data_IF_323543785369
#
_entry.id   IF_323543785369
#
_cell.length_a   1.000
_cell.length_b   1.000
_cell.length_c   1.000
_cell.angle_alpha   90.00
_cell.angle_beta   90.00
_cell.angle_gamma   90.00
#
_symmetry.space_group_name_H-M   'P 1'
#
loop_
_entity.id
_entity.type
_entity.pdbx_description
1 polymer ?
#
# COMPACT_ATOMS: atom_id res chain seq x y z
N UNK A 1 -24.32 -76.56 96.54
CA UNK A 1 -24.62 -75.43 95.31
C UNK A 1 -24.38 -74.21 95.16
N UNK A 2 -23.59 -73.44 94.39
CA UNK A 2 -22.59 -72.65 94.37
C UNK A 2 -21.94 -73.07 92.82
N UNK A 3 -22.63 -72.65 91.94
CA UNK A 3 -22.12 -72.18 90.46
C UNK A 3 -21.53 -70.69 90.55
N UNK A 4 -20.41 -70.81 90.38
CA UNK A 4 -20.11 -69.04 90.31
C UNK A 4 -19.74 -69.06 88.97
N UNK A 5 -20.92 -68.47 88.38
CA UNK A 5 -20.55 -67.89 86.85
C UNK A 5 -19.49 -66.96 86.65
N UNK A 6 -18.13 -67.36 85.98
CA UNK A 6 -17.24 -66.43 85.58
C UNK A 6 -17.33 -65.65 84.58
N UNK A 7 -18.05 -64.45 84.36
CA UNK A 7 -18.57 -63.73 83.05
C UNK A 7 -17.23 -63.28 82.72
N UNK A 8 -16.64 -63.99 81.54
CA UNK A 8 -15.24 -63.42 81.14
C UNK A 8 -15.62 -62.05 80.50
N UNK A 9 -14.54 -61.23 80.88
CA UNK A 9 -14.90 -59.53 80.56
C UNK A 9 -13.57 -59.55 79.29
N UNK A 10 -14.00 -59.90 78.59
CA UNK A 10 -13.14 -60.33 76.75
C UNK A 10 -13.83 -59.08 75.97
N UNK A 11 -12.42 -58.21 75.61
CA UNK A 11 -12.75 -57.93 74.27
C UNK A 11 -13.47 -56.80 73.60
N UNK A 12 -13.27 -55.28 74.21
CA UNK A 12 -13.92 -53.94 74.18
C UNK A 12 -12.67 -53.12 73.38
N UNK A 13 -11.45 -53.89 73.75
CA UNK A 13 -10.30 -52.84 73.37
C UNK A 13 -10.21 -52.95 71.76
N UNK A 14 -11.15 -53.69 70.62
CA UNK A 14 -11.07 -53.62 69.71
C UNK A 14 -11.97 -52.96 69.14
N UNK A 15 -13.01 -52.76 69.53
CA UNK A 15 -14.19 -51.68 69.18
C UNK A 15 -13.56 -50.22 67.76
N UNK A 16 -13.08 -49.52 68.86
CA UNK A 16 -12.89 -47.99 68.93
C UNK A 16 -11.74 -47.99 67.07
N UNK A 17 -10.63 -49.26 67.07
CA UNK A 17 -10.37 -49.51 66.14
C UNK A 17 -10.93 -49.68 64.94
N UNK A 18 -11.61 -51.00 64.41
CA UNK A 18 -12.98 -50.66 63.75
C UNK A 18 -13.69 -49.47 63.05
N UNK A 19 -14.12 -48.86 63.85
CA UNK A 19 -14.60 -47.54 63.89
C UNK A 19 -13.95 -46.74 63.20
N UNK A 20 -12.89 -46.37 63.54
CA UNK A 20 -11.82 -45.66 63.43
C UNK A 20 -11.75 -45.97 61.51
N UNK A 21 -11.42 -46.84 61.39
CA UNK A 21 -11.00 -47.79 60.25
C UNK A 21 -12.20 -47.30 59.22
N UNK A 22 -13.13 -47.49 59.56
CA UNK A 22 -14.61 -47.20 58.87
C UNK A 22 -15.06 -45.67 58.13
N UNK A 23 -14.59 -45.25 59.61
CA UNK A 23 -14.49 -43.73 59.16
C UNK A 23 -13.61 -42.99 58.08
N UNK A 24 -12.25 -43.75 58.45
CA UNK A 24 -10.94 -43.27 57.78
C UNK A 24 -11.86 -43.72 56.31
N UNK A 25 -12.09 -45.17 55.74
CA UNK A 25 -12.79 -45.13 54.50
C UNK A 25 -13.61 -44.86 54.03
N UNK A 26 -14.72 -44.53 54.83
CA UNK A 26 -15.47 -43.76 54.45
C UNK A 26 -15.23 -41.75 53.94
N UNK A 27 -14.03 -41.52 54.70
CA UNK A 27 -13.54 -40.02 54.47
C UNK A 27 -13.07 -40.27 52.96
N UNK A 28 -11.89 -41.20 52.82
CA UNK A 28 -11.35 -41.36 51.99
C UNK A 28 -12.41 -41.45 50.70
N UNK A 29 -12.92 -42.17 50.76
CA UNK A 29 -14.28 -42.56 49.18
C UNK A 29 -15.28 -40.97 49.03
N UNK A 30 -15.08 -40.52 49.85
CA UNK A 30 -15.70 -39.61 49.73
C UNK A 30 -14.96 -38.12 48.98
N UNK A 31 -13.61 -38.57 49.72
CA UNK A 31 -12.24 -37.35 49.34
C UNK A 31 -12.32 -37.59 47.81
N UNK A 32 -12.42 -39.09 47.09
CA UNK A 32 -12.23 -39.99 45.96
C UNK A 32 -13.37 -39.33 44.70
N UNK A 33 -14.62 -39.14 45.37
CA UNK A 33 -15.77 -38.58 45.38
C UNK A 33 -15.18 -36.91 44.45
N UNK A 34 -15.09 -36.21 45.47
CA UNK A 34 -15.03 -34.86 45.43
C UNK A 34 -13.96 -34.72 44.16
N UNK A 35 -12.76 -35.27 44.45
CA UNK A 35 -11.79 -35.06 43.38
C UNK A 35 -12.02 -35.49 42.41
N UNK A 36 -12.87 -36.75 41.87
CA UNK A 36 -13.50 -36.99 40.63
C UNK A 36 -14.40 -36.22 39.78
N UNK A 37 -15.12 -35.35 40.84
CA UNK A 37 -16.31 -34.56 40.49
C UNK A 37 -15.97 -33.04 40.33
N UNK A 38 -14.67 -32.52 40.82
CA UNK A 38 -13.64 -31.42 40.68
C UNK A 38 -12.74 -31.79 39.15
N UNK A 39 -12.16 -32.65 39.20
CA UNK A 39 -11.57 -32.98 37.76
C UNK A 39 -12.03 -32.74 36.82
N UNK A 40 -13.88 -33.28 36.34
CA UNK A 40 -14.74 -33.32 35.71
C UNK A 40 -15.07 -31.62 35.10
N UNK A 41 -15.05 -30.72 36.24
CA UNK A 41 -15.43 -29.32 36.35
C UNK A 41 -14.29 -29.41 35.87
N UNK A 42 -13.18 -29.27 35.96
CA UNK A 42 -11.42 -28.70 35.29
C UNK A 42 -11.87 -29.12 33.76
N UNK A 43 -12.19 -30.30 33.12
CA UNK A 43 -12.22 -30.55 32.12
C UNK A 43 -13.10 -29.40 31.31
N UNK A 44 -14.14 -29.25 31.88
CA UNK A 44 -15.95 -28.80 31.11
C UNK A 44 -15.18 -27.13 31.14
N UNK A 45 -14.58 -26.71 32.17
CA UNK A 45 -14.01 -25.20 32.00
C UNK A 45 -13.50 -25.35 30.97
N UNK A 46 -11.90 -25.89 31.12
CA UNK A 46 -11.30 -25.90 30.19
C UNK A 46 -11.77 -26.00 28.57
N UNK A 47 -12.56 -27.20 28.53
CA UNK A 47 -13.29 -27.26 27.33
C UNK A 47 -14.35 -25.60 26.74
N UNK A 48 -14.56 -25.06 27.76
CA UNK A 48 -15.54 -23.91 27.36
C UNK A 48 -14.37 -22.74 27.08
N UNK A 49 -13.26 -22.56 27.82
CA UNK A 49 -12.41 -21.37 27.42
C UNK A 49 -11.76 -21.74 25.87
N UNK A 50 -11.30 -23.16 25.75
CA UNK A 50 -11.07 -23.21 24.25
C UNK A 50 -12.28 -22.77 23.70
N UNK A 51 -13.22 -23.13 23.35
CA UNK A 51 -14.58 -22.98 22.67
C UNK A 51 -14.53 -21.64 22.72
N UNK A 52 -14.42 -20.61 23.57
CA UNK A 52 -14.28 -18.99 23.67
C UNK A 52 -12.99 -18.34 22.62
N UNK A 53 -11.78 -18.92 23.15
CA UNK A 53 -10.85 -18.81 22.52
C UNK A 53 -11.20 -19.00 20.91
N UNK A 54 -11.94 -20.27 20.81
CA UNK A 54 -11.63 -20.66 19.18
C UNK A 54 -12.80 -19.40 18.08
N UNK A 55 -14.01 -18.91 19.23
CA UNK A 55 -14.93 -17.61 18.75
C UNK A 55 -14.33 -16.93 18.41
N UNK A 56 -13.61 -16.52 19.33
CA UNK A 56 -12.63 -14.93 19.18
C UNK A 56 -11.49 -15.15 18.21
N UNK A 57 -10.76 -16.20 17.81
CA UNK A 57 -10.25 -16.37 16.68
C UNK A 57 -11.34 -16.09 15.72
N UNK A 58 -12.53 -16.76 15.18
CA UNK A 58 -13.00 -16.40 14.03
C UNK A 58 -12.83 -15.58 13.56
N UNK A 59 -13.79 -14.82 15.00
CA UNK A 59 -14.42 -12.93 14.79
C UNK A 59 -13.11 -12.14 14.42
N UNK A 60 -11.79 -12.34 15.07
CA UNK A 60 -10.81 -12.11 14.64
C UNK A 60 -10.81 -11.90 13.26
N UNK A 61 -10.42 -12.89 12.43
CA UNK A 61 -10.50 -13.28 10.74
C UNK A 61 -11.67 -12.51 10.13
N UNK A 62 -12.97 -12.66 10.95
CA UNK A 62 -13.55 -11.90 10.28
C UNK A 62 -13.43 -10.65 10.47
N UNK A 63 -13.32 -9.56 11.53
CA UNK A 63 -13.08 -8.10 11.59
C UNK A 63 -11.73 -7.90 10.51
N UNK A 64 -11.29 -8.68 10.80
CA UNK A 64 -9.84 -8.22 9.79
C UNK A 64 -10.29 -8.26 8.40
N UNK A 65 -11.37 -9.60 7.67
CA UNK A 65 -11.55 -9.39 6.37
C UNK A 65 -12.73 -8.30 6.27
N UNK A 66 -13.60 -7.75 7.49
CA UNK A 66 -14.58 -6.24 7.02
C UNK A 66 -13.28 -5.11 7.15
N UNK A 67 -12.26 -4.89 7.37
CA UNK A 67 -11.44 -4.17 7.87
C UNK A 67 -11.15 -3.43 6.32
N UNK A 68 -10.45 -5.17 5.23
CA UNK A 68 -9.77 -5.21 4.25
C UNK A 68 -10.81 -4.38 3.03
N UNK A 69 -12.20 -5.44 3.08
CA UNK A 69 -13.43 -4.75 2.74
C UNK A 69 -13.38 -3.39 1.93
N UNK A 70 -13.71 -2.58 3.72
CA UNK A 70 -13.90 -1.41 3.91
C UNK A 70 -12.82 -0.41 3.15
N UNK A 71 -11.93 -0.59 3.51
CA UNK A 71 -10.86 -0.47 2.18
C UNK A 71 -10.58 0.03 1.06
N UNK A 72 -11.58 -0.87 0.47
CA UNK A 72 -11.56 -0.69 -1.29
C UNK A 72 -10.69 -2.44 -1.64
N UNK A 73 -10.35 -1.69 -3.38
CA UNK A 73 -9.58 -3.18 -3.85
C UNK A 73 -8.10 -2.37 -3.63
N UNK A 74 -7.65 -3.27 -3.43
CA UNK A 74 -5.52 -4.04 -3.36
C UNK A 74 -5.44 -3.85 -2.02
N UNK A 75 -6.39 -3.47 -1.17
CA UNK A 75 -6.51 -3.35 0.34
C UNK A 75 -5.82 -4.55 0.82
N UNK A 76 -4.60 -4.91 1.75
CA UNK A 76 -4.19 -6.30 1.95
C UNK A 76 -4.12 -6.10 3.55
N UNK A 77 -4.00 -7.33 3.99
CA UNK A 77 -3.98 -6.88 6.16
C UNK A 77 -3.34 -8.40 6.25
N UNK A 78 -2.44 -8.79 7.04
CA UNK A 78 -1.65 -9.96 7.55
C UNK A 78 -2.30 -10.38 8.83
N UNK A 79 -2.78 -11.23 9.14
CA UNK A 79 -3.36 -11.25 10.85
C UNK A 79 -2.63 -12.14 11.59
N UNK A 80 -2.27 -12.63 12.42
CA UNK A 80 -1.55 -13.69 13.05
C UNK A 80 -2.70 -14.43 14.40
N UNK A 81 -3.24 -15.30 13.95
CA UNK A 81 -4.63 -16.30 14.63
C UNK A 81 -3.86 -17.36 15.27
N UNK A 82 -4.79 -17.59 16.78
CA UNK A 82 -4.01 -18.79 17.48
C UNK A 82 -5.33 -19.30 17.56
N UNK A 83 -4.91 -20.46 17.04
CA UNK A 83 -6.27 -21.66 17.84
C UNK A 83 -5.82 -22.43 18.63
N UNK A 84 -6.53 -23.00 19.87
CA UNK A 84 -6.75 -23.81 20.51
C UNK A 84 -6.55 -25.40 20.15
N UNK A 85 -5.81 -26.17 20.70
CA UNK A 85 -6.07 -27.53 20.43
C UNK A 85 -7.16 -28.14 20.49
N UNK A 86 -8.17 -29.01 19.59
CA UNK A 86 -9.12 -29.39 19.55
C UNK A 86 -10.14 -28.77 17.86
N UNK A 87 -9.67 -27.66 17.55
CA UNK A 87 -9.60 -27.52 16.60
C UNK A 87 -9.82 -28.38 14.80
N UNK A 88 -10.89 -28.76 14.37
CA UNK A 88 -10.30 -30.07 13.46
C UNK A 88 -11.40 -29.65 12.03
N UNK A 89 -10.80 -30.74 11.01
CA UNK A 89 -11.54 -30.27 9.64
C UNK A 89 -10.65 -29.39 9.01
N UNK A 90 -11.20 -28.83 7.35
CA UNK A 90 -10.76 -28.02 6.93
C UNK A 90 -11.61 -26.40 7.32
N UNK A 91 -11.22 -25.65 7.29
CA UNK A 91 -11.45 -24.24 7.27
C UNK A 91 -12.45 -23.70 5.79
N UNK A 92 -13.92 -23.79 6.21
CA UNK A 92 -14.76 -24.16 5.01
C UNK A 92 -14.96 -22.35 4.83
N UNK A 93 -15.37 -21.65 3.83
CA UNK A 93 -15.79 -20.72 3.22
C UNK A 93 -17.22 -20.96 2.76
N UNK A 94 -18.42 -20.80 2.77
CA UNK A 94 -19.74 -21.08 2.96
C UNK A 94 -20.92 -20.27 2.70
N UNK A 95 -21.25 -19.67 1.40
CA UNK A 95 -22.57 -18.85 1.84
C UNK A 95 -21.87 -17.47 2.32
N UNK A 96 -20.75 -16.66 2.33
CA UNK A 96 -19.96 -15.94 2.68
C UNK A 96 -19.70 -16.02 3.97
N UNK A 97 -19.98 -17.27 4.89
CA UNK A 97 -19.81 -17.43 6.62
C UNK A 97 -18.88 -18.37 6.31
N UNK A 98 -17.96 -18.15 7.99
CA UNK A 98 -16.35 -18.69 8.04
C UNK A 98 -16.62 -19.77 9.23
N UNK A 99 -16.75 -21.27 8.45
CA UNK A 99 -16.23 -22.46 9.07
C UNK A 99 -15.78 -22.53 9.67
N UNK A 100 -15.73 -23.12 11.18
CA UNK A 100 -14.41 -23.48 12.12
C UNK A 100 -14.83 -24.50 12.94
N UNK A 101 -14.78 -25.91 12.51
CA UNK A 101 -15.07 -27.08 14.09
C UNK A 101 -14.41 -27.21 14.99
N UNK A 102 -14.89 -27.40 16.27
CA UNK A 102 -14.36 -26.99 17.61
C UNK A 102 -15.01 -28.28 18.22
N UNK A 103 -14.09 -29.59 17.94
CA UNK A 103 -14.83 -30.78 19.18
C UNK A 103 -15.69 -31.01 18.43
N UNK A 104 -16.11 -30.75 17.25
CA UNK A 104 -18.05 -31.58 16.99
C UNK A 104 -18.69 -30.49 16.83
N UNK A 105 -18.64 -29.71 17.54
CA UNK A 105 -19.18 -28.18 17.51
C UNK A 105 -18.70 -27.11 16.01
N UNK A 106 -19.63 -26.53 15.26
CA UNK A 106 -19.73 -25.67 14.43
C UNK A 106 -19.77 -24.17 14.54
N UNK A 107 -18.20 -23.63 14.80
CA UNK A 107 -18.75 -21.97 15.20
C UNK A 107 -19.30 -21.29 13.55
N UNK A 108 -19.64 -20.58 13.84
CA UNK A 108 -20.36 -19.77 12.22
C UNK A 108 -20.17 -18.47 12.34
N UNK A 109 -19.67 -17.69 11.45
CA UNK A 109 -19.55 -16.07 11.33
C UNK A 109 -19.84 -16.06 10.30
N UNK A 110 -21.28 -15.05 9.73
CA UNK A 110 -21.73 -14.80 8.87
C UNK A 110 -20.83 -12.99 8.20
N UNK A 111 -20.75 -13.36 7.21
CA UNK A 111 -20.15 -11.81 6.63
C UNK A 111 -21.50 -11.16 4.99
N UNK A 112 -21.37 -10.14 5.13
CA UNK A 112 -22.81 -9.26 4.42
C UNK A 112 -21.81 -9.03 3.22
N UNK A 113 -20.47 -10.00 2.79
CA UNK A 113 -20.07 -9.59 1.34
C UNK A 113 -19.39 -10.59 1.43
N UNK A 114 -19.00 -10.79 -0.36
CA UNK A 114 -18.50 -12.45 -0.63
C UNK A 114 -16.71 -12.76 -0.08
N UNK A 115 -16.75 -13.70 0.08
CA UNK A 115 -15.92 -14.07 0.54
C UNK A 115 -15.47 -15.52 -0.07
N UNK A 116 -14.03 -16.03 0.06
CA UNK A 116 -13.23 -17.03 -0.59
C UNK A 116 -12.50 -17.31 -0.30
N UNK A 117 -11.42 -18.72 -0.06
CA UNK A 117 -10.19 -19.30 -0.25
C UNK A 117 -10.42 -20.31 1.19
N UNK A 118 -9.57 -20.33 2.25
CA UNK A 118 -9.48 -21.17 2.96
C UNK A 118 -8.91 -20.26 4.22
N UNK A 119 -9.22 -21.41 5.38
CA UNK A 119 -8.73 -21.07 7.02
C UNK A 119 -7.94 -22.18 7.53
N UNK A 120 -6.88 -21.93 8.18
CA UNK A 120 -5.98 -23.20 8.77
C UNK A 120 -6.85 -23.73 9.85
N UNK A 121 -6.96 -24.64 10.09
CA UNK A 121 -7.73 -25.29 11.03
C UNK A 121 -6.84 -26.24 11.95
N UNK A 122 -5.50 -26.22 11.97
CA UNK A 122 -4.69 -26.78 12.76
C UNK A 122 -4.43 -26.29 13.94
N UNK A 123 -3.84 -26.88 14.96
CA UNK A 123 -3.89 -26.02 16.36
C UNK A 123 -2.30 -25.79 16.68
N UNK A 124 -2.35 -24.27 16.89
CA UNK A 124 -1.06 -23.25 16.96
C UNK A 124 -1.74 -21.59 16.21
N UNK A 125 -0.28 -21.12 16.25
CA UNK A 125 -0.61 -19.76 15.40
C UNK A 125 0.26 -19.61 14.00
N UNK A 126 -1.04 -19.29 13.35
CA UNK A 126 -1.15 -18.83 12.01
C UNK A 126 -1.18 -17.85 11.07
N UNK A 127 -0.38 -17.26 10.19
CA UNK A 127 -0.53 -16.24 9.73
C UNK A 127 -1.44 -15.84 8.64
N UNK A 128 -3.09 -15.81 8.51
CA UNK A 128 -3.65 -15.25 7.62
C UNK A 128 -3.91 -14.28 6.78
N UNK A 129 -3.54 -14.44 5.70
CA UNK A 129 -3.46 -13.23 4.41
C UNK A 129 -4.75 -13.04 4.14
N UNK A 130 -5.50 -11.72 4.08
CA UNK A 130 -6.62 -11.30 3.53
C UNK A 130 -6.30 -10.06 2.51
N UNK A 131 -7.35 -10.36 0.84
CA UNK A 131 -6.61 -9.42 -0.28
C UNK A 131 -8.51 -9.29 -0.54
N UNK A 132 -8.13 -7.46 -1.05
CA UNK A 132 -9.94 -7.30 -1.16
C UNK A 132 -9.45 -6.80 -2.60
N UNK A 133 -10.50 -7.44 -3.40
CA UNK A 133 -11.00 -7.11 -4.92
C UNK A 133 -11.83 -6.41 -4.90
N UNK A 134 -11.97 -5.79 -4.47
CA UNK A 134 -13.51 -4.67 -4.41
C UNK A 134 -14.41 -5.21 -3.76
N UNK A 135 -15.32 -6.08 -4.85
CA UNK A 135 -16.66 -6.65 -4.75
C UNK A 135 -16.36 -7.81 -3.90
N UNK A 136 -14.89 -8.62 -3.55
CA UNK A 136 -14.53 -10.03 -2.77
C UNK A 136 -14.07 -9.48 -1.55
N UNK A 137 -13.31 -10.69 -0.94
CA UNK A 137 -12.11 -10.82 -0.08
C UNK A 137 -11.51 -12.12 -0.04
N UNK A 138 -10.43 -12.43 -0.87
CA UNK A 138 -9.42 -14.14 -0.56
C UNK A 138 -8.92 -13.92 1.22
N UNK A 139 -9.17 -14.90 1.47
CA UNK A 139 -8.81 -15.22 2.77
C UNK A 139 -7.84 -16.64 2.52
N UNK A 140 -6.65 -16.53 2.83
CA UNK A 140 -5.34 -17.61 3.12
C UNK A 140 -4.37 -17.18 3.65
N UNK A 141 -3.81 -18.74 4.03
CA UNK A 141 -2.68 -19.06 4.34
C UNK A 141 -1.75 -17.84 3.69
N UNK A 142 -0.39 -17.04 4.48
CA UNK A 142 0.23 -16.70 3.42
C UNK A 142 1.61 -17.39 3.56
N UNK A 143 1.81 -17.57 2.11
CA UNK A 143 3.12 -18.26 1.60
C UNK A 143 4.23 -17.69 1.89
N UNK A 144 4.24 -16.65 1.64
CA UNK A 144 5.20 -15.13 1.82
C UNK A 144 4.96 -14.18 2.04
N UNK A 145 5.26 -13.42 2.85
CA UNK A 145 5.40 -11.77 2.84
C UNK A 145 6.52 -11.16 1.71
N UNK A 146 5.84 -9.72 1.32
CA UNK A 146 6.90 -8.78 0.78
C UNK A 146 6.71 -7.92 1.32
N UNK A 147 7.88 -6.78 2.24
CA UNK A 147 8.30 -5.72 2.85
C UNK A 147 8.65 -4.58 1.92
N UNK A 148 8.86 -3.32 1.74
CA UNK A 148 7.39 -2.55 2.27
C UNK A 148 6.25 -3.09 1.05
N UNK A 149 4.85 -3.02 1.24
CA UNK A 149 3.69 -3.40 0.34
C UNK A 149 3.60 -2.04 -0.79
N UNK A 150 4.38 -1.13 -0.87
CA UNK A 150 3.73 -0.56 -1.78
C UNK A 150 5.40 0.28 -2.02
N UNK A 151 5.99 0.49 -3.20
CA UNK A 151 7.05 1.84 -3.40
C UNK A 151 6.35 3.14 -4.03
N UNK A 152 7.11 3.56 -3.56
CA UNK A 152 7.14 5.33 -4.28
C UNK A 152 8.71 5.61 -4.50
N UNK A 153 9.21 6.23 -5.85
CA UNK A 153 10.05 6.92 -6.10
C UNK A 153 9.25 8.50 -6.65
N UNK A 154 10.50 9.06 -6.03
CA UNK A 154 10.78 10.65 -6.30
C UNK A 154 11.90 11.18 -6.98
N UNK A 155 11.36 11.62 -8.27
CA UNK A 155 12.36 12.38 -8.70
C UNK A 155 12.80 13.37 -9.75
N UNK A 156 13.78 14.29 -10.05
CA UNK A 156 13.44 15.15 -11.01
C UNK A 156 14.02 14.79 -11.93
N UNK A 157 13.18 15.24 -13.29
CA UNK A 157 13.39 15.09 -14.51
C UNK A 157 15.02 15.80 -15.05
N UNK A 158 15.87 15.15 -15.41
CA UNK A 158 17.01 15.67 -15.67
C UNK A 158 17.36 15.54 -16.94
N UNK A 159 18.50 16.37 -17.56
CA UNK A 159 18.83 15.91 -18.90
C UNK A 159 19.87 14.52 -19.24
N UNK A 160 19.61 14.10 -17.98
CA UNK A 160 20.78 12.56 -18.01
C UNK A 160 20.05 11.47 -17.71
N UNK A 161 19.76 9.95 -18.04
CA UNK A 161 18.91 9.49 -17.11
C UNK A 161 19.06 9.02 -15.43
N UNK A 162 18.23 8.48 -15.07
CA UNK A 162 18.51 8.17 -13.39
C UNK A 162 18.42 6.76 -13.55
N UNK A 163 19.14 6.38 -12.34
CA UNK A 163 18.89 4.80 -11.90
C UNK A 163 18.03 5.57 -10.52
N UNK A 164 17.27 4.82 -9.87
CA UNK A 164 16.51 4.92 -8.88
C UNK A 164 16.47 3.49 -8.65
N UNK A 165 16.90 3.16 -7.17
CA UNK A 165 17.12 1.65 -6.08
C UNK A 165 15.95 1.70 -5.02
N UNK A 166 15.45 0.95 -4.98
CA UNK A 166 15.08 0.43 -4.06
C UNK A 166 14.75 -1.32 -3.51
N UNK A 167 14.72 -1.51 -2.22
CA UNK A 167 14.45 -3.28 -1.56
C UNK A 167 13.68 -3.46 -1.24
N UNK A 168 12.79 -4.77 -1.83
CA UNK A 168 12.32 -5.27 -1.23
C UNK A 168 11.97 -6.94 -0.59
N UNK A 169 11.87 -6.71 0.43
CA UNK A 169 12.20 -8.04 1.40
C UNK A 169 10.80 -8.54 1.33
N UNK A 170 11.31 -10.11 0.83
CA UNK A 170 10.20 -11.01 0.68
C UNK A 170 10.75 -12.65 1.56
N UNK A 171 9.96 -13.13 2.56
CA UNK A 171 10.25 -13.89 3.62
C UNK A 171 9.27 -15.20 3.30
N UNK A 172 9.43 -16.44 3.59
CA UNK A 172 9.06 -17.49 3.36
C UNK A 172 7.99 -17.39 4.87
N UNK A 173 7.13 -18.16 4.78
CA UNK A 173 5.87 -18.71 6.03
C UNK A 173 5.53 -19.26 5.68
N UNK A 174 6.21 -20.39 4.98
CA UNK A 174 5.86 -21.66 4.93
C UNK A 174 6.70 -22.04 5.44
N UNK A 175 6.36 -23.62 6.40
CA UNK A 175 7.39 -24.75 6.71
C UNK A 175 7.83 -25.43 5.86
N UNK A 176 7.82 -25.32 4.71
CA UNK A 176 8.64 -25.56 3.76
C UNK A 176 9.09 -25.14 2.37
N UNK A 177 10.14 -25.39 1.74
CA UNK A 177 10.93 -24.66 0.77
C UNK A 177 9.60 -24.32 -0.56
N UNK A 178 9.79 -23.02 -0.81
CA UNK A 178 9.29 -22.28 -1.42
C UNK A 178 9.50 -21.35 -2.71
N UNK A 179 8.71 -21.69 -3.57
CA UNK A 179 9.71 -21.26 -4.82
C UNK A 179 8.64 -19.97 -5.69
N UNK A 180 9.32 -18.93 -5.68
CA UNK A 180 8.83 -16.95 -6.04
C UNK A 180 9.15 -17.32 -7.32
N UNK A 181 7.94 -16.41 -7.98
CA UNK A 181 8.21 -16.14 -9.43
C UNK A 181 7.74 -14.57 -9.36
N UNK A 182 8.68 -13.85 -9.44
CA UNK A 182 7.89 -11.91 -10.05
C UNK A 182 7.87 -11.69 -11.38
N UNK A 183 6.89 -11.00 -11.42
CA UNK A 183 6.71 -10.32 -12.93
C UNK A 183 6.46 -9.04 -12.38
N UNK A 184 6.74 -7.80 -13.70
CA UNK A 184 6.86 -6.79 -13.78
C UNK A 184 5.44 -5.74 -14.67
N UNK A 185 4.67 -5.10 -14.49
CA UNK A 185 3.68 -5.24 -15.10
C UNK A 185 4.25 -3.10 -15.24
N UNK A 186 4.54 -2.40 -16.10
CA UNK A 186 5.04 -1.41 -15.92
C UNK A 186 4.87 -0.81 -17.85
N UNK A 187 3.90 0.56 -17.87
CA UNK A 187 3.49 0.44 -18.98
C UNK A 187 3.93 2.21 -18.96
N UNK A 188 5.04 2.29 -19.49
CA UNK A 188 5.76 3.85 -19.41
C UNK A 188 6.71 4.15 -20.88
N UNK A 189 6.92 4.70 -21.42
CA UNK A 189 7.85 5.03 -22.25
C UNK A 189 8.91 6.07 -22.21
N UNK A 190 8.72 7.05 -20.88
CA UNK A 190 9.75 7.67 -20.17
C UNK A 190 10.70 6.92 -18.90
N UNK A 191 10.25 5.64 -18.64
CA UNK A 191 10.94 4.69 -17.60
C UNK A 191 10.98 3.07 -18.17
N UNK A 192 11.74 2.43 -17.44
CA UNK A 192 11.85 1.00 -17.26
C UNK A 192 12.37 0.68 -16.16
N UNK A 193 11.70 -0.33 -15.82
CA UNK A 193 11.14 -1.29 -14.04
C UNK A 193 11.95 -2.20 -14.06
N UNK A 194 12.72 -2.89 -13.51
CA UNK A 194 13.29 -4.34 -13.85
C UNK A 194 13.84 -4.90 -12.17
N UNK A 195 13.90 -5.89 -11.86
CA UNK A 195 14.02 -6.51 -10.75
C UNK A 195 15.53 -7.07 -10.80
N UNK A 196 16.55 -7.01 -9.90
CA UNK A 196 17.24 -8.22 -9.84
C UNK A 196 17.51 -9.23 -9.87
N UNK A 197 16.15 -10.33 -9.77
CA UNK A 197 15.89 -11.53 -9.80
C UNK A 197 14.64 -11.15 -10.14
N UNK A 198 13.63 -12.54 -11.16
CA UNK A 198 12.32 -12.54 -11.13
C UNK A 198 11.87 -14.37 -10.81
N UNK A 199 13.09 -15.06 -10.11
CA UNK A 199 12.26 -16.43 -9.99
C UNK A 199 13.46 -16.97 -8.78
N UNK A 200 13.20 -16.83 -7.14
CA UNK A 200 14.05 -17.55 -6.79
C UNK A 200 13.22 -18.80 -6.06
N UNK A 201 14.16 -19.51 -5.07
CA UNK A 201 13.52 -19.99 -4.05
C UNK A 201 13.97 -19.53 -3.22
N UNK A 202 12.83 -19.77 -1.87
CA UNK A 202 12.82 -19.54 -0.51
C UNK A 202 12.91 -21.13 0.37
N UNK A 203 14.36 -21.27 1.48
CA UNK A 203 14.03 -22.15 2.50
C UNK A 203 12.91 -21.71 3.53
N UNK A 204 12.78 -22.81 4.52
CA UNK A 204 11.96 -22.37 5.41
C UNK A 204 12.53 -21.10 6.27
N UNK A 205 11.57 -19.72 6.39
CA UNK A 205 11.59 -18.99 7.41
C UNK A 205 13.04 -17.98 6.74
N UNK A 206 13.25 -18.49 5.57
CA UNK A 206 14.25 -17.72 4.56
C UNK A 206 13.59 -16.29 4.62
N UNK A 207 15.18 -15.55 4.33
CA UNK A 207 14.55 -13.94 3.67
C UNK A 207 15.61 -13.61 2.73
N UNK A 208 14.87 -13.14 1.89
CA UNK A 208 15.64 -12.26 0.68
C UNK A 208 15.22 -11.14 0.10
N UNK A 209 16.21 -10.49 -0.67
CA UNK A 209 16.61 -8.98 -0.64
C UNK A 209 16.33 -8.84 -2.29
N UNK A 210 15.02 -8.34 -2.86
CA UNK A 210 15.05 -8.14 -3.61
C UNK A 210 15.10 -6.87 -4.47
N UNK A 211 16.64 -6.05 -5.53
CA UNK A 211 16.61 -4.67 -5.62
C UNK A 211 15.57 -4.66 -6.61
N UNK A 212 15.20 -3.66 -6.43
CA UNK A 212 13.97 -2.68 -8.23
C UNK A 212 15.06 -1.44 -8.47
N UNK A 213 14.96 -1.93 -10.04
CA UNK A 213 15.68 -0.93 -10.66
C UNK A 213 14.35 0.17 -11.07
N UNK A 214 14.52 1.05 -11.25
CA UNK A 214 13.50 2.17 -11.96
C UNK A 214 14.76 3.22 -12.67
N UNK A 215 14.37 2.56 -14.02
CA UNK A 215 15.75 3.31 -14.69
C UNK A 215 14.83 5.28 -15.72
N UNK A 216 15.11 5.83 -15.86
CA UNK A 216 13.91 7.09 -15.95
C UNK A 216 14.93 8.04 -16.73
N UNK A 217 14.39 7.38 -17.91
CA UNK A 217 15.15 8.43 -19.32
C UNK A 217 15.24 9.97 -19.00
N UNK A 218 15.85 10.83 -19.39
CA UNK A 218 16.13 11.89 -20.00
C UNK A 218 14.84 12.57 -20.05
N UNK A 219 14.32 14.13 -19.69
CA UNK A 219 13.43 14.71 -19.38
C UNK A 219 11.73 14.63 -19.47
N UNK A 220 12.28 13.48 -18.20
CA UNK A 220 10.47 12.49 -18.23
C UNK A 220 10.10 13.47 -17.29
N UNK A 221 8.55 13.58 -17.55
CA UNK A 221 7.97 14.47 -16.58
C UNK A 221 6.75 14.03 -16.11
N UNK A 222 6.08 13.29 -14.87
CA UNK A 222 4.72 12.92 -15.28
C UNK A 222 4.55 12.17 -13.82
N UNK A 223 3.54 11.32 -13.85
CA UNK A 223 2.90 10.35 -12.46
C UNK A 223 2.92 9.49 -13.33
N UNK A 224 3.58 8.02 -13.21
CA UNK A 224 3.70 7.03 -13.18
C UNK A 224 3.09 5.65 -12.05
N UNK A 225 2.55 4.74 -12.80
CA UNK A 225 1.87 3.66 -11.83
C UNK A 225 2.47 2.17 -12.59
N UNK A 226 2.69 1.24 -11.80
CA UNK A 226 2.92 -0.14 -11.89
C UNK A 226 2.68 -1.46 -11.12
N UNK A 227 2.95 -2.14 -11.16
CA UNK A 227 3.24 -3.35 -10.26
C UNK A 227 3.91 -4.44 -10.18
N UNK A 228 4.68 -5.13 -9.53
CA UNK A 228 5.30 -6.20 -9.16
C UNK A 228 4.21 -7.17 -8.84
N UNK A 229 4.08 -8.20 -9.11
CA UNK A 229 3.98 -9.21 -8.97
C UNK A 229 4.50 -10.57 -8.70
N UNK A 230 4.63 -11.08 -7.23
CA UNK A 230 5.23 -12.19 -6.66
C UNK A 230 4.32 -13.67 -7.07
N UNK A 231 4.39 -14.62 -7.36
CA UNK A 231 3.42 -15.36 -7.57
C UNK A 231 4.16 -16.94 -6.93
N UNK A 232 3.63 -17.75 -5.80
CA UNK A 232 4.30 -19.47 -5.52
C UNK A 232 2.79 -19.89 -5.22
N UNK A 233 2.43 -21.04 -5.94
CA UNK A 233 1.53 -22.21 -5.92
C UNK A 233 -0.09 -21.61 -5.67
N UNK A 234 0.17 -20.71 -6.36
CA UNK A 234 -1.26 -20.17 -6.46
C UNK A 234 -2.14 -19.08 -5.54
N UNK A 235 -0.70 -18.64 -4.44
CA UNK A 235 -0.87 -17.42 -3.81
C UNK A 235 -0.18 -16.17 -4.58
N UNK A 236 -0.92 -14.81 -4.69
CA UNK A 236 0.19 -13.89 -5.24
C UNK A 236 -0.42 -12.92 -4.47
N UNK A 237 0.87 -11.85 -3.90
CA UNK A 237 1.42 -10.77 -4.00
C UNK A 237 1.99 -9.55 -4.59
N UNK A 238 0.95 -8.72 -4.63
CA UNK A 238 0.73 -7.72 -5.80
C UNK A 238 1.48 -6.42 -5.22
N UNK A 239 2.81 -5.68 -5.21
CA UNK A 239 3.52 -4.90 -4.85
C UNK A 239 2.89 -3.42 -5.66
N UNK A 240 2.18 -2.36 -5.68
CA UNK A 240 1.97 -0.98 -6.61
C UNK A 240 3.38 -0.19 -6.39
N UNK A 241 3.59 0.24 -7.62
CA UNK A 241 4.66 1.21 -7.82
C UNK A 241 4.16 2.18 -8.02
N UNK A 242 4.97 3.74 -7.45
CA UNK A 242 4.49 4.93 -8.14
C UNK A 242 5.50 5.68 -8.05
N UNK A 243 5.63 6.40 -9.17
CA UNK A 243 7.04 7.51 -9.96
C UNK A 243 6.29 8.69 -10.01
N UNK A 244 6.97 9.83 -9.26
CA UNK A 244 6.92 10.92 -9.35
C UNK A 244 8.04 11.76 -10.07
N UNK A 245 7.78 11.97 -11.43
CA UNK A 245 9.02 12.35 -11.56
C UNK A 245 8.43 14.06 -12.56
N UNK A 246 9.47 15.12 -11.32
CA UNK A 246 8.86 16.38 -11.50
C UNK A 246 10.25 17.04 -12.32
N UNK A 247 9.42 18.40 -13.17
CA UNK A 247 10.85 19.13 -13.31
C UNK A 247 11.50 19.72 -11.71
N UNK A 248 12.59 19.49 -11.83
CA UNK A 248 13.28 19.68 -10.80
C UNK A 248 14.94 20.08 -11.54
N UNK A 249 15.24 20.75 -10.58
CA UNK A 249 16.04 22.25 -11.38
C UNK A 249 15.85 23.40 -12.22
N UNK A 250 15.75 24.86 -11.33
CA UNK A 250 17.10 24.44 -11.73
C UNK A 250 17.61 25.00 -12.60
N UNK A 251 16.97 24.83 -14.06
CA UNK A 251 16.49 26.17 -14.80
C UNK A 251 15.58 27.09 -14.12
N UNK A 252 16.06 28.13 -13.57
CA UNK A 252 14.84 29.26 -13.77
C UNK A 252 14.03 28.38 -15.11
N UNK A 253 13.08 28.91 -14.93
CA UNK A 253 12.42 29.48 -16.20
C UNK A 253 13.30 30.82 -16.71
N UNK A 254 14.54 30.93 -16.90
CA UNK A 254 15.25 31.20 -18.04
C UNK A 254 13.62 30.42 -19.49
N UNK A 255 12.53 30.72 -19.12
CA UNK A 255 12.28 31.73 -20.43
C UNK A 255 13.14 33.06 -19.89
N UNK A 256 14.17 32.55 -21.37
CA UNK A 256 15.43 33.38 -21.43
C UNK A 256 15.06 34.91 -21.49
N UNK A 257 14.75 35.25 -20.83
CA UNK A 257 13.96 37.14 -21.68
C UNK A 257 13.11 36.61 -22.74
N UNK A 258 12.14 37.80 -22.74
CA UNK A 258 11.85 38.54 -24.02
C UNK A 258 12.71 38.79 -24.48
N UNK A 259 13.00 38.70 -25.98
CA UNK A 259 14.38 39.32 -26.44
C UNK A 259 13.06 40.13 -27.28
N UNK A 260 13.16 41.48 -27.34
CA UNK A 260 12.63 42.40 -27.90
C UNK A 260 13.81 43.09 -28.81
N UNK A 261 14.16 42.62 -29.83
CA UNK A 261 15.10 43.36 -30.88
C UNK A 261 14.43 44.28 -31.86
N UNK A 262 14.79 45.42 -32.27
CA UNK A 262 14.44 45.79 -33.43
C UNK A 262 15.30 46.29 -34.57
N UNK A 263 14.61 46.81 -35.60
CA UNK A 263 15.67 46.70 -36.63
C UNK A 263 15.47 47.65 -37.76
N UNK A 264 16.14 48.14 -38.15
CA UNK A 264 15.87 49.58 -39.05
C UNK A 264 15.64 49.07 -40.35
N UNK A 265 15.43 47.88 -41.20
CA UNK A 265 15.13 47.50 -41.53
C UNK A 265 14.17 46.52 -41.83
N UNK A 266 12.82 46.03 -43.03
CA UNK A 266 11.80 45.34 -42.42
C UNK A 266 12.79 43.76 -43.33
N UNK A 267 13.28 43.66 -43.52
CA UNK A 267 14.46 42.31 -43.56
C UNK A 267 15.18 41.49 -42.34
N UNK A 268 15.03 42.54 -41.07
CA UNK A 268 15.16 42.20 -39.78
C UNK A 268 17.44 41.88 -39.62
N UNK A 269 17.84 42.58 -40.86
CA UNK A 269 19.05 42.61 -40.76
C UNK A 269 20.25 43.55 -39.85
N UNK A 270 19.56 44.28 -39.45
CA UNK A 270 20.24 45.65 -38.91
C UNK A 270 19.66 46.26 -37.92
N UNK A 271 20.37 45.49 -36.97
CA UNK A 271 19.99 45.99 -35.42
C UNK A 271 20.26 47.44 -35.00
N UNK A 272 19.15 48.14 -34.50
CA UNK A 272 19.43 49.52 -33.81
C UNK A 272 18.95 50.17 -32.69
N UNK A 273 19.86 50.83 -31.97
CA UNK A 273 19.06 51.53 -30.73
C UNK A 273 18.94 52.98 -30.81
N UNK A 274 18.26 53.73 -31.71
CA UNK A 274 18.00 54.83 -31.92
C UNK A 274 17.09 55.40 -33.17
N UNK A 275 15.76 55.39 -33.03
CA UNK A 275 14.57 55.83 -34.16
C UNK A 275 14.56 57.19 -34.98
N UNK A 276 13.75 56.29 -36.16
CA UNK A 276 12.32 57.72 -36.51
C UNK A 276 11.26 56.61 -37.26
N UNK A 277 10.13 56.63 -36.98
CA UNK A 277 8.72 55.96 -37.38
C UNK A 277 9.10 54.65 -38.66
N UNK A 278 8.63 53.31 -37.94
CA UNK A 278 7.47 52.66 -37.78
C UNK A 278 7.84 51.18 -36.77
N UNK A 279 7.96 51.42 -36.00
CA UNK A 279 7.84 50.14 -34.77
C UNK A 279 7.57 48.84 -35.05
N UNK A 280 8.43 47.48 -35.38
CA UNK A 280 8.54 46.14 -35.35
C UNK A 280 8.97 45.99 -34.18
N UNK A 281 8.40 45.16 -33.54
CA UNK A 281 8.68 44.62 -32.04
C UNK A 281 8.63 42.66 -32.42
N UNK A 282 9.84 42.32 -32.14
CA UNK A 282 10.06 40.86 -32.52
C UNK A 282 9.47 40.56 -31.13
N UNK A 283 9.01 39.43 -30.89
CA UNK A 283 8.28 38.80 -29.02
C UNK A 283 8.71 37.32 -30.15
N UNK A 284 9.85 36.92 -28.93
CA UNK A 284 10.29 35.61 -29.26
C UNK A 284 10.05 35.20 -27.85
N UNK A 285 9.62 33.35 -27.32
CA UNK A 285 9.51 32.99 -26.20
C UNK A 285 10.00 31.42 -26.20
N UNK A 286 11.13 31.20 -25.43
CA UNK A 286 11.20 29.49 -25.40
C UNK A 286 11.04 28.52 -23.72
N UNK A 287 11.23 27.66 -23.66
CA UNK A 287 11.21 27.19 -22.55
C UNK A 287 9.96 26.64 -22.32
N UNK A 288 9.04 26.54 -23.20
CA UNK A 288 7.88 25.51 -23.29
C UNK A 288 7.74 24.14 -23.78
N UNK A 289 6.60 23.37 -23.34
CA UNK A 289 6.36 22.19 -23.52
C UNK A 289 5.97 22.46 -24.95
N UNK A 290 7.12 21.48 -25.88
CA UNK A 290 6.89 21.37 -27.33
C UNK A 290 5.31 21.29 -27.96
N UNK A 291 5.42 21.85 -29.17
CA UNK A 291 3.89 21.92 -29.59
C UNK A 291 2.53 22.14 -28.76
N UNK A 292 2.56 23.02 -27.58
CA UNK A 292 1.82 22.87 -26.25
C UNK A 292 1.36 23.90 -27.06
N UNK A 293 -0.12 24.41 -26.31
CA UNK A 293 -0.81 25.87 -26.32
C UNK A 293 -0.50 26.54 -25.62
N UNK A 294 0.00 27.76 -25.48
CA UNK A 294 -0.10 29.08 -24.26
C UNK A 294 -0.64 30.00 -25.01
N UNK A 295 -0.88 30.65 -23.57
CA UNK A 295 -2.13 32.17 -23.84
C UNK A 295 -0.97 33.15 -23.91
N UNK A 296 -0.61 34.26 -24.43
CA UNK A 296 0.25 35.42 -24.71
C UNK A 296 -0.77 36.73 -25.07
N UNK A 297 -0.64 37.20 -23.72
CA UNK A 297 -0.74 38.65 -23.30
C UNK A 297 -0.18 39.69 -23.64
N UNK A 298 -0.96 40.72 -24.56
CA UNK A 298 0.61 42.05 -24.54
C UNK A 298 -0.51 42.90 -23.46
N UNK A 299 -0.30 43.91 -22.53
CA UNK A 299 -0.64 44.87 -21.96
C UNK A 299 -0.01 46.25 -22.06
N UNK A 300 -0.79 47.09 -22.30
CA UNK A 300 -0.41 48.70 -22.20
C UNK A 300 -0.15 48.80 -20.23
N UNK A 301 0.74 50.15 -20.17
CA UNK A 301 0.61 50.60 -19.25
C UNK A 301 -0.65 50.41 -17.76
N UNK A 302 -1.69 50.40 -18.62
CA UNK A 302 -2.77 50.57 -17.29
C UNK A 302 -3.33 48.58 -17.57
N UNK A 303 -2.32 48.24 -17.58
CA UNK A 303 -3.29 46.77 -17.58
C UNK A 303 -3.82 46.15 -18.52
N UNK A 304 -4.78 46.86 -19.75
CA UNK A 304 -5.27 46.60 -21.08
C UNK A 304 -4.37 46.02 -21.67
N UNK A 305 -5.32 45.08 -21.92
CA UNK A 305 -4.35 43.70 -23.36
C UNK A 305 -4.94 44.81 -25.05
N UNK A 306 -3.25 44.49 -25.39
CA UNK A 306 -3.92 45.17 -26.49
C UNK A 306 -4.83 44.42 -27.62
N UNK A 307 -5.38 45.51 -28.75
CA UNK A 307 -6.32 44.32 -29.75
C UNK A 307 -5.00 43.41 -30.20
N UNK A 308 -6.08 42.09 -30.10
CA UNK A 308 -5.49 41.00 -31.10
C UNK A 308 -4.74 40.30 -29.73
N UNK A 309 -4.74 40.51 -28.27
CA UNK A 309 -4.20 39.83 -27.41
C UNK A 309 -5.78 39.54 -25.89
N UNK A 310 -5.59 39.10 -25.59
CA UNK A 310 -4.77 37.67 -25.68
C UNK A 310 -5.13 36.64 -26.81
N UNK A 311 -3.85 36.03 -27.23
CA UNK A 311 -3.94 35.42 -28.07
C UNK A 311 -3.49 33.50 -27.81
N UNK A 312 -4.00 32.77 -27.90
CA UNK A 312 -3.89 31.28 -28.02
C UNK A 312 -2.88 30.89 -29.12
N UNK A 313 -1.68 30.47 -29.12
CA UNK A 313 -0.47 30.34 -29.91
C UNK A 313 0.00 28.98 -29.37
N UNK A 314 0.28 28.37 -30.55
CA UNK A 314 1.50 26.78 -30.65
C UNK A 314 2.49 27.25 -30.37
N UNK A 315 3.35 26.87 -29.65
CA UNK A 315 4.70 26.50 -29.32
C UNK A 315 5.31 25.46 -30.65
N UNK A 316 6.18 25.51 -30.97
CA UNK A 316 6.99 24.75 -31.92
C UNK A 316 7.42 23.20 -31.33
N UNK A 317 8.02 22.68 -32.19
CA UNK A 317 8.57 21.20 -31.51
C UNK A 317 9.75 21.07 -30.63
N UNK A 318 10.61 22.29 -30.82
CA UNK A 318 11.49 22.73 -29.55
C UNK A 318 10.89 23.41 -28.50
N UNK A 319 9.71 24.25 -28.45
CA UNK A 319 9.40 24.62 -27.44
C UNK A 319 9.44 26.22 -27.45
N UNK A 320 9.34 26.81 -28.66
CA UNK A 320 9.58 28.15 -29.00
C UNK A 320 8.21 28.78 -29.21
N UNK A 321 8.12 30.25 -29.55
CA UNK A 321 7.25 30.59 -30.36
C UNK A 321 7.74 32.07 -30.78
N UNK A 322 7.49 32.73 -31.82
CA UNK A 322 8.02 33.91 -32.13
C UNK A 322 6.81 34.43 -32.80
N UNK A 323 6.56 36.11 -32.95
CA UNK A 323 5.87 37.09 -33.69
C UNK A 323 6.00 37.96 -33.90
N UNK A 324 5.56 38.72 -34.76
CA UNK A 324 6.27 40.40 -34.62
C UNK A 324 5.09 41.01 -34.68
N UNK A 325 4.79 42.03 -33.62
CA UNK A 325 3.96 43.18 -33.40
C UNK A 325 4.00 44.83 -33.83
N UNK A 326 3.22 45.61 -33.70
CA UNK A 326 3.61 46.82 -34.29
C UNK A 326 2.73 47.80 -32.83
N UNK A 327 3.62 47.84 -31.59
CA UNK A 327 3.22 49.43 -31.02
C UNK A 327 2.26 50.22 -31.45
N UNK A 328 0.98 50.48 -30.45
CA UNK A 328 -0.33 51.85 -31.18
C UNK A 328 0.23 52.97 -30.27
N UNK A 329 1.89 53.23 -29.81
CA UNK A 329 2.14 54.42 -29.64
C UNK A 329 3.45 54.10 -28.62
N UNK A 330 3.76 54.91 -27.62
CA UNK A 330 5.09 55.34 -26.82
C UNK A 330 4.66 55.00 -25.88
N UNK A 331 4.81 53.88 -25.07
CA UNK A 331 4.30 53.22 -23.46
C UNK A 331 4.98 51.85 -22.95
N UNK A 332 5.15 51.71 -21.56
CA UNK A 332 5.27 50.79 -21.11
C UNK A 332 3.92 49.61 -21.76
N UNK A 333 4.62 48.41 -21.72
CA UNK A 333 4.05 47.08 -22.36
C UNK A 333 4.62 46.28 -21.56
N UNK A 334 3.60 45.53 -21.06
CA UNK A 334 3.98 43.87 -20.40
C UNK A 334 3.59 43.04 -21.39
N UNK A 335 4.55 41.91 -21.52
CA UNK A 335 4.11 40.94 -21.97
C UNK A 335 3.99 39.56 -21.13
N UNK A 336 2.52 39.44 -21.41
CA UNK A 336 2.46 37.50 -19.91
C UNK A 336 2.39 36.67 -20.95
N UNK A 337 2.70 35.44 -20.81
CA UNK A 337 2.70 34.52 -21.55
C UNK A 337 2.65 32.99 -20.54
N UNK A 338 1.14 32.95 -20.55
CA UNK A 338 0.43 31.66 -19.86
C UNK A 338 0.58 30.29 -20.34
N UNK A 339 1.01 29.45 -19.25
CA UNK A 339 0.47 27.64 -19.59
C UNK A 339 -0.07 27.47 -18.46
N UNK A 340 -1.24 26.63 -18.61
CA UNK A 340 -1.94 25.94 -17.53
C UNK A 340 -1.09 25.95 -16.22
N UNK A 341 0.30 25.88 -16.09
CA UNK A 341 0.96 25.76 -14.69
C UNK A 341 2.51 26.85 -14.56
N UNK A 342 2.56 27.50 -15.96
CA UNK A 342 3.69 28.51 -15.84
C UNK A 342 2.98 29.87 -16.17
N UNK A 343 3.41 30.60 -15.49
CA UNK A 343 2.93 32.21 -15.58
C UNK A 343 4.60 32.88 -15.78
N UNK A 344 4.67 33.73 -17.13
CA UNK A 344 5.66 34.25 -17.16
C UNK A 344 5.39 36.35 -17.34
N UNK A 345 6.12 36.65 -16.42
CA UNK A 345 6.19 38.17 -17.08
C UNK A 345 6.94 38.70 -17.25
N UNK A 346 7.23 39.62 -18.44
CA UNK A 346 8.37 40.58 -18.89
C UNK A 346 7.69 41.94 -19.20
N UNK A 347 8.39 42.76 -18.56
CA UNK A 347 8.14 44.47 -19.19
C UNK A 347 9.35 45.07 -19.90
N UNK A 348 8.84 45.65 -20.75
CA UNK A 348 9.37 46.31 -21.69
C UNK A 348 8.77 48.28 -21.83
N UNK A 349 9.71 49.24 -22.44
CA UNK A 349 9.26 50.77 -22.55
C UNK A 349 9.54 51.06 -23.70
N UNK A 350 9.05 51.07 -24.96
CA UNK A 350 8.71 51.77 -26.30
C UNK A 350 8.77 53.19 -25.67
N UNK A 351 9.89 54.25 -25.79
CA UNK A 351 10.55 55.42 -25.57
C UNK A 351 10.66 55.91 -27.17
N UNK A 352 9.56 57.42 -26.96
CA UNK A 352 9.98 58.04 -28.01
C UNK A 352 11.79 58.73 -28.11
N UNK A 353 12.48 58.74 -28.91
CA UNK A 353 13.65 59.48 -28.82
C UNK A 353 13.88 60.84 -28.24
#
# INVERSE_FOLDING_TARGET
>A
MKNKEIFKEKDRKGQGGVEYVVLFTFTVAFFLIVVYVANEQLNIINKQQKLEQTKLAVKEIADAATQVYQQGAGARKIVNVVFPEGVSGDGIIINNSIHVIFEGTDIVYPLNFPISGSIPTSPGSHDISFVSYGSSVSIGVAEFSVSPSSISFSTCSNSSEQILTQTLTVENKMNTTNQINASVTWSNPGSTLSLSENNFTLNVSETKNVNVYLNVSPNTVGQFNGNIEFLSSGYSFIVPIYLNSQACGGISSNVSYILVETYNDSAYTIPTSSYSMSFLVNITTTGWLPNSNITLDLKDQGGTSMPGYPKLVQTDGSGVYSETWVPNGYSNYTVIANYSIYNVNYSFTVEPC
#
